data_IF_730432505343
#
_entry.id   IF_730432505343
#
_cell.length_a   1.000
_cell.length_b   1.000
_cell.length_c   1.000
_cell.angle_alpha   90.00
_cell.angle_beta   90.00
_cell.angle_gamma   90.00
#
_symmetry.space_group_name_H-M   'P 1'
#
loop_
_entity.id
_entity.type
_entity.pdbx_description
1 polymer ?
#
# COMPACT_ATOMS: atom_id res chain seq x y z
N UNK A 1 25.82 -10.16 5.04
CA UNK A 1 24.82 -10.53 5.99
C UNK A 1 23.58 -8.94 6.77
N UNK A 2 22.86 -9.28 7.19
CA UNK A 2 21.84 -7.89 7.26
C UNK A 2 22.40 -8.14 9.14
N UNK A 3 22.66 -7.00 10.28
CA UNK A 3 23.04 -6.83 11.63
C UNK A 3 21.83 -6.98 12.09
N UNK A 4 22.25 -7.49 13.56
CA UNK A 4 20.57 -7.30 14.60
C UNK A 4 20.27 -6.32 15.13
N UNK A 5 20.96 -5.32 14.88
CA UNK A 5 21.01 -3.42 14.90
C UNK A 5 19.69 -2.90 13.60
N UNK A 6 19.99 -3.77 12.20
CA UNK A 6 19.13 -3.34 11.07
C UNK A 6 17.98 -3.92 11.12
N UNK A 7 18.32 -5.31 11.56
CA UNK A 7 16.91 -5.82 11.80
C UNK A 7 15.87 -5.40 12.76
N UNK A 8 16.32 -4.78 14.15
CA UNK A 8 15.97 -3.80 15.11
C UNK A 8 15.15 -2.66 14.52
N UNK A 9 15.98 -2.11 13.46
CA UNK A 9 15.34 -0.78 12.78
C UNK A 9 14.30 -0.94 12.08
N UNK A 10 14.32 -2.11 11.28
CA UNK A 10 13.40 -2.85 9.98
C UNK A 10 11.85 -2.97 10.85
N UNK A 11 12.26 -3.48 12.14
CA UNK A 11 10.98 -4.06 12.63
C UNK A 11 10.09 -2.41 13.33
N UNK A 12 11.26 -1.87 13.87
CA UNK A 12 10.79 -0.10 14.02
C UNK A 12 9.54 0.45 13.13
N UNK A 13 10.72 0.27 11.93
CA UNK A 13 9.33 0.60 10.59
C UNK A 13 9.14 0.39 9.87
N UNK A 14 8.27 -1.40 10.19
CA UNK A 14 7.72 -1.79 9.62
C UNK A 14 6.19 -1.54 9.96
N UNK A 15 6.61 -1.91 11.89
CA UNK A 15 4.99 -1.41 12.88
C UNK A 15 4.96 0.10 12.96
N UNK A 16 5.70 0.87 12.82
CA UNK A 16 4.91 2.22 12.17
C UNK A 16 4.46 2.29 10.74
N UNK A 17 4.48 1.65 9.91
CA UNK A 17 3.93 1.64 8.94
C UNK A 17 2.52 1.09 8.60
N UNK A 18 2.02 0.20 9.93
CA UNK A 18 0.50 -0.79 9.98
C UNK A 18 -0.18 0.44 10.48
N UNK A 19 -1.07 0.70 10.17
CA UNK A 19 -2.23 1.95 10.95
C UNK A 19 -3.11 1.49 11.94
N UNK A 20 -3.14 -0.45 12.04
CA UNK A 20 -3.71 -0.98 12.94
C UNK A 20 -5.18 -0.56 13.50
N UNK A 21 -6.40 -0.14 12.18
CA UNK A 21 -7.31 0.19 12.06
C UNK A 21 -7.96 -0.83 12.60
N UNK A 22 -9.02 -0.98 13.24
CA UNK A 22 -10.20 -2.12 13.40
C UNK A 22 -10.90 -2.49 12.65
N UNK A 23 -11.08 -3.78 11.28
CA UNK A 23 -11.82 -3.33 9.84
C UNK A 23 -13.79 -3.23 10.98
N UNK A 24 -13.70 -2.53 10.17
CA UNK A 24 -15.82 -2.61 10.28
C UNK A 24 -16.05 -2.61 8.36
N UNK A 25 -17.75 -2.80 8.62
CA UNK A 25 -18.22 -2.72 7.52
C UNK A 25 -18.29 -0.99 6.97
N UNK A 26 -18.22 -1.04 5.19
CA UNK A 26 -17.83 0.13 4.89
C UNK A 26 -18.52 -0.21 3.49
N UNK A 27 -18.98 0.98 3.15
CA UNK A 27 -19.68 0.62 1.67
C UNK A 27 -19.52 0.17 0.22
N UNK A 28 -17.45 0.06 0.00
CA UNK A 28 -16.58 -0.77 -0.62
C UNK A 28 -15.28 -1.02 -0.09
N UNK A 29 -14.70 -2.18 -0.27
CA UNK A 29 -13.72 -2.62 -0.01
C UNK A 29 -12.40 -2.59 -1.54
N UNK A 30 -11.36 -1.50 -1.29
CA UNK A 30 -10.88 -1.20 -2.44
C UNK A 30 -9.13 -2.04 -2.00
N UNK A 31 -8.97 -2.81 -3.02
CA UNK A 31 -7.83 -3.73 -3.25
C UNK A 31 -6.92 -2.71 -4.50
N UNK A 32 -5.58 -1.93 -3.64
CA UNK A 32 -4.52 -1.90 -4.34
C UNK A 32 -3.15 -2.34 -4.71
N UNK A 33 -3.56 -2.22 -6.24
CA UNK A 33 -2.37 -2.84 -7.37
C UNK A 33 -0.94 -3.27 -6.68
N UNK A 34 -0.60 -4.40 -6.26
CA UNK A 34 0.89 -4.36 -5.98
C UNK A 34 1.17 -5.76 -6.76
N UNK A 35 3.06 -6.07 -6.01
CA UNK A 35 3.49 -7.17 -6.54
C UNK A 35 3.09 -8.76 -5.23
N UNK A 36 2.17 -8.29 -4.91
CA UNK A 36 1.45 -8.92 -3.51
C UNK A 36 0.09 -9.48 -4.02
N UNK A 37 0.00 -11.04 -4.03
CA UNK A 37 -1.41 -11.19 -4.61
C UNK A 37 -2.21 -11.59 -2.83
N UNK A 38 -1.50 -11.14 -1.51
CA UNK A 38 -2.49 -11.49 -0.43
C UNK A 38 -3.20 -10.18 -0.38
N UNK A 39 -2.97 -9.50 -1.22
CA UNK A 39 -4.23 -7.70 -1.27
C UNK A 39 -5.13 -8.66 -1.52
N UNK A 40 -5.57 -9.14 -2.54
CA UNK A 40 -6.35 -9.92 -3.16
C UNK A 40 -7.20 -11.06 -2.36
N UNK A 41 -6.41 -11.79 -1.94
CA UNK A 41 -6.82 -12.61 -0.61
C UNK A 41 -7.72 -12.05 0.60
N UNK A 42 -6.54 -10.73 1.38
CA UNK A 42 -7.40 -9.68 2.15
C UNK A 42 -8.52 -9.53 1.92
N UNK A 43 -8.96 -9.17 0.83
CA UNK A 43 -10.08 -8.16 -0.37
C UNK A 43 -11.46 -9.41 -0.09
N UNK A 44 -10.89 -10.66 -0.32
CA UNK A 44 -12.02 -12.05 -0.37
C UNK A 44 -12.63 -12.64 0.83
N UNK A 45 -11.46 -12.30 1.72
CA UNK A 45 -11.52 -12.60 3.45
C UNK A 45 -12.22 -11.42 4.09
N UNK A 46 -12.59 -10.57 3.86
CA UNK A 46 -13.37 -9.09 4.49
C UNK A 46 -14.46 -9.62 3.55
N UNK A 47 -14.76 -9.42 2.53
CA UNK A 47 -16.19 -9.40 1.40
C UNK A 47 -16.83 -10.54 2.20
N UNK A 48 -15.95 -12.23 2.37
CA UNK A 48 -16.85 -13.11 2.73
C UNK A 48 -17.38 -12.72 4.52
N UNK A 49 -16.88 -12.18 5.00
CA UNK A 49 -17.19 -11.52 6.16
C UNK A 49 -17.61 -10.20 6.60
N UNK A 50 -18.43 -10.14 5.13
CA UNK A 50 -19.58 -8.85 4.85
C UNK A 50 -18.62 -8.12 5.46
N UNK A 51 -18.05 -7.33 5.35
CA UNK A 51 -17.18 -5.81 5.66
C UNK A 51 -17.21 -5.16 4.26
N UNK A 52 -17.51 -5.54 3.27
CA UNK A 52 -17.90 -4.59 2.10
C UNK A 52 -18.65 -5.58 0.83
N UNK A 53 -19.70 -4.82 0.44
CA UNK A 53 -20.84 -5.39 -0.51
C UNK A 53 -19.94 -5.24 -2.32
N UNK A 54 -19.19 -4.43 -1.95
CA UNK A 54 -18.59 -4.11 -3.34
C UNK A 54 -16.89 -4.12 -3.38
N UNK A 55 -16.76 -5.09 -4.50
CA UNK A 55 -14.75 -5.15 -4.21
C UNK A 55 -14.32 -4.46 -5.54
N UNK A 56 -13.07 -3.08 -5.66
CA UNK A 56 -12.61 -2.62 -6.41
C UNK A 56 -11.37 -3.48 -6.42
N UNK A 57 -11.00 -3.43 -7.56
CA UNK A 57 -9.34 -3.79 -8.15
C UNK A 57 -9.16 -2.91 -9.15
N UNK A 58 -8.09 -2.04 -8.18
CA UNK A 58 -7.00 -1.19 -9.34
C UNK A 58 -5.61 -1.84 -9.27
N UNK A 59 -5.32 -1.23 -10.45
CA UNK A 59 -3.76 -0.96 -10.92
C UNK A 59 -3.78 -1.81 -12.19
N UNK A 60 -2.22 -1.54 -12.79
CA UNK A 60 -2.06 -1.60 -14.10
C UNK A 60 -1.02 -2.31 -13.98
N UNK A 61 -0.03 -2.73 -14.76
CA UNK A 61 1.79 -3.31 -14.52
C UNK A 61 2.61 -2.49 -14.21
N UNK A 62 3.60 -3.21 -13.55
CA UNK A 62 4.45 -2.48 -13.72
C UNK A 62 5.75 -2.62 -13.76
N UNK A 63 6.98 -2.63 -13.54
CA UNK A 63 8.33 -3.52 -14.11
C UNK A 63 8.74 -4.60 -12.74
N UNK A 64 7.72 -4.32 -11.66
CA UNK A 64 8.18 -5.68 -10.57
C UNK A 64 7.02 -6.73 -11.00
N UNK A 65 5.69 -5.96 -11.56
CA UNK A 65 4.97 -7.35 -11.37
C UNK A 65 4.48 -7.90 -13.19
N UNK A 66 5.06 -7.05 -14.03
CA UNK A 66 5.16 -7.55 -15.46
C UNK A 66 5.30 -9.01 -15.73
N UNK A 67 5.99 -9.68 -15.44
CA UNK A 67 6.62 -10.89 -15.89
C UNK A 67 5.14 -12.13 -14.72
N UNK A 68 5.11 -11.57 -13.45
CA UNK A 68 4.11 -12.73 -12.95
C UNK A 68 2.76 -12.62 -13.36
N UNK A 69 1.92 -10.77 -13.42
CA UNK A 69 0.95 -10.35 -13.47
C UNK A 69 0.80 -9.79 -15.05
N UNK A 70 1.34 -10.15 -16.06
CA UNK A 70 1.35 -9.26 -17.56
C UNK A 70 0.29 -8.64 -17.90
N UNK A 71 -1.13 -9.04 -17.43
CA UNK A 71 -2.56 -8.58 -17.85
C UNK A 71 -2.58 -6.93 -17.15
N UNK A 72 -1.92 -7.01 -15.89
CA UNK A 72 -2.15 -5.92 -14.99
C UNK A 72 -2.50 -6.45 -13.41
N UNK A 73 -2.10 -5.95 -12.23
CA UNK A 73 -2.62 -6.41 -10.87
C UNK A 73 -3.84 -6.46 -11.12
N UNK A 74 -4.69 -5.43 -11.39
CA UNK A 74 -6.19 -5.48 -10.81
C UNK A 74 -6.76 -6.71 -11.47
N UNK A 75 -6.60 -6.83 -12.68
CA UNK A 75 -6.83 -7.86 -13.73
C UNK A 75 -6.81 -9.28 -13.04
N UNK A 76 -5.33 -9.94 -12.52
CA UNK A 76 -5.35 -11.11 -11.38
C UNK A 76 -5.86 -10.97 -9.85
N UNK A 77 -5.80 -9.35 -9.93
CA UNK A 77 -6.87 -9.67 -8.24
C UNK A 77 -7.99 -9.70 -8.65
N UNK A 78 -8.73 -9.63 -9.19
CA UNK A 78 -9.94 -9.54 -9.90
C UNK A 78 -10.19 -11.30 -10.05
N UNK A 79 -9.70 -11.71 -11.05
CA UNK A 79 -9.25 -13.45 -11.30
C UNK A 79 -9.04 -14.11 -10.25
N UNK A 80 -8.36 -13.74 -9.01
CA UNK A 80 -8.25 -14.59 -7.84
C UNK A 80 -9.82 -14.23 -7.01
N UNK A 81 -10.02 -13.53 -6.84
CA UNK A 81 -11.41 -12.95 -6.32
C UNK A 81 -12.70 -13.89 -7.29
N UNK A 82 -12.69 -13.93 -8.38
CA UNK A 82 -13.64 -15.10 -8.90
C UNK A 82 -13.41 -16.19 -8.67
N UNK A 83 -12.05 -16.95 -8.53
CA UNK A 83 -11.56 -17.87 -8.71
C UNK A 83 -11.48 -18.43 -7.01
N UNK A 84 -12.13 -17.60 -6.02
CA UNK A 84 -12.46 -17.98 -4.38
C UNK A 84 -13.53 -17.82 -4.34
N UNK A 85 -14.69 -17.46 -5.19
CA UNK A 85 -16.08 -17.87 -5.31
C UNK A 85 -16.56 -16.35 -4.82
N UNK A 86 -15.89 -15.24 -4.79
CA UNK A 86 -16.89 -13.75 -5.18
C UNK A 86 -17.16 -13.72 -6.28
N UNK A 87 -19.00 -13.39 -6.37
CA UNK A 87 -19.51 -13.07 -7.82
C UNK A 87 -18.99 -12.17 -8.61
N UNK A 88 -19.09 -12.31 -9.66
CA UNK A 88 -18.56 -11.11 -10.78
C UNK A 88 -19.15 -9.71 -10.54
N UNK A 89 -20.53 -9.96 -10.36
CA UNK A 89 -21.20 -8.58 -9.70
C UNK A 89 -21.08 -7.73 -8.54
N UNK A 90 -20.09 -8.31 -7.86
CA UNK A 90 -19.63 -7.68 -6.66
C UNK A 90 -18.62 -6.87 -6.85
N UNK A 91 -17.50 -7.40 -8.30
CA UNK A 91 -16.13 -6.77 -8.56
C UNK A 91 -16.30 -5.71 -9.59
N UNK A 92 -15.87 -4.32 -8.95
CA UNK A 92 -15.31 -3.21 -10.38
C UNK A 92 -14.30 -3.78 -10.29
N UNK A 93 -13.76 -2.83 -11.57
CA UNK A 93 -12.33 -3.40 -12.46
C UNK A 93 -11.61 -2.33 -13.03
N UNK A 94 -10.52 -1.63 -12.09
CA UNK A 94 -9.83 -0.59 -13.22
C UNK A 94 -8.31 -1.23 -12.91
N UNK A 95 -7.86 -0.86 -14.35
CA UNK A 95 -6.58 -1.76 -15.03
C UNK A 95 -5.91 -0.63 -15.62
N UNK A 96 -5.69 0.80 -15.19
CA UNK A 96 -5.11 1.62 -15.27
C UNK A 96 -3.94 2.49 -14.53
N UNK A 97 -4.30 2.28 -13.19
CA UNK A 97 -3.27 3.00 -12.32
C UNK A 97 -2.16 2.50 -11.99
N UNK A 98 -1.19 3.50 -11.39
CA UNK A 98 0.38 3.17 -12.09
C UNK A 98 1.02 3.15 -10.95
N UNK A 99 0.53 4.23 -10.02
CA UNK A 99 0.79 4.57 -8.54
C UNK A 99 -0.34 4.37 -7.56
N UNK A 100 -0.52 4.81 -6.15
CA UNK A 100 -1.31 5.13 -4.94
C UNK A 100 -2.25 6.03 -5.41
N UNK A 101 -1.92 7.13 -5.96
CA UNK A 101 -2.46 8.00 -5.81
C UNK A 101 -3.34 7.95 -7.03
N UNK A 102 -3.01 7.63 -7.95
CA UNK A 102 -4.14 7.47 -9.66
C UNK A 102 -4.83 6.22 -8.92
N UNK A 103 -4.56 4.98 -7.99
CA UNK A 103 -5.16 3.81 -7.56
C UNK A 103 -6.46 4.47 -7.00
N UNK A 104 -6.44 5.73 -5.83
CA UNK A 104 -7.68 6.26 -5.46
C UNK A 104 -8.26 6.76 -6.23
N UNK A 105 -7.69 7.68 -7.31
CA UNK A 105 -8.89 9.15 -7.78
C UNK A 105 -9.10 8.08 -8.98
N UNK A 106 -8.72 7.21 -10.02
CA UNK A 106 -9.74 6.08 -10.75
C UNK A 106 -10.61 5.14 -10.02
N UNK A 107 -10.29 4.88 -9.18
CA UNK A 107 -11.12 4.09 -7.83
C UNK A 107 -12.50 4.93 -8.07
N UNK A 108 -12.09 6.25 -7.35
CA UNK A 108 -13.19 6.88 -7.10
C UNK A 108 -14.19 7.32 -7.83
N UNK A 109 -13.66 7.69 -9.25
CA UNK A 109 -14.09 7.96 -10.40
C UNK A 109 -14.96 6.69 -10.95
N UNK A 110 -14.34 5.27 -11.07
CA UNK A 110 -15.38 4.40 -11.47
C UNK A 110 -16.45 3.84 -10.29
N UNK A 111 -16.28 4.07 -9.13
CA UNK A 111 -17.70 4.50 -8.22
C UNK A 111 -18.68 5.46 -9.01
N UNK A 112 -18.38 6.53 -8.83
CA UNK A 112 -19.43 7.63 -9.37
C UNK A 112 -19.36 7.36 -10.64
N UNK A 113 -19.05 6.86 -11.40
CA UNK A 113 -19.93 5.89 -12.69
C UNK A 113 -20.68 5.00 -12.45
N UNK A 114 -20.52 4.04 -12.08
CA UNK A 114 -21.04 3.15 -10.87
C UNK A 114 -22.26 3.60 -9.95
N UNK A 115 -22.72 4.65 -9.94
CA UNK A 115 -23.55 5.10 -9.19
C UNK A 115 -23.96 4.91 -7.61
N UNK A 116 -22.49 4.82 -7.18
CA UNK A 116 -21.86 3.40 -6.30
C UNK A 116 -21.88 4.98 -4.86
N UNK A 117 -23.29 4.32 -4.12
CA UNK A 117 -23.01 5.17 -2.76
C UNK A 117 -22.21 5.09 -1.62
N UNK A 118 -21.04 5.87 -1.75
CA UNK A 118 -19.76 5.80 -0.51
C UNK A 118 -19.68 6.43 -0.16
N UNK A 119 -19.80 6.29 1.76
CA UNK A 119 -19.47 7.15 2.71
C UNK A 119 -18.30 6.78 3.60
N UNK A 120 -17.93 5.01 3.05
CA UNK A 120 -16.54 4.76 4.00
C UNK A 120 -15.94 4.00 2.92
N UNK A 121 -14.30 3.34 2.83
CA UNK A 121 -13.75 2.62 2.36
C UNK A 121 -12.91 1.79 2.86
N UNK A 122 -12.98 0.51 2.60
CA UNK A 122 -12.19 -0.58 3.31
C UNK A 122 -10.87 -0.42 2.51
N UNK A 123 -9.79 0.20 2.67
CA UNK A 123 -8.27 0.50 1.77
C UNK A 123 -7.38 -0.58 1.92
N UNK A 124 -7.04 -1.70 1.04
CA UNK A 124 -6.48 -3.10 1.22
C UNK A 124 -5.00 -2.82 0.16
N UNK A 125 -4.21 -2.83 1.34
CA UNK A 125 -2.73 -2.32 0.20
C UNK A 125 -2.12 -3.53 1.27
N UNK A 126 -0.61 -3.93 0.25
CA UNK A 126 0.19 -4.66 1.06
C UNK A 126 0.31 -3.84 2.89
N UNK A 127 1.19 -5.06 4.05
CA UNK A 127 0.94 -4.47 5.43
C UNK A 127 1.93 -3.18 5.45
N UNK A 128 3.05 -3.32 4.59
CA UNK A 128 4.04 -2.01 4.70
C UNK A 128 3.58 -0.66 4.08
N UNK A 129 2.56 -0.65 3.67
CA UNK A 129 1.81 0.58 2.72
C UNK A 129 0.71 1.28 3.25
N UNK A 130 0.15 0.69 4.69
CA UNK A 130 -1.41 1.24 4.84
C UNK A 130 -1.21 2.58 5.53
N UNK A 131 0.33 3.01 5.88
CA UNK A 131 0.22 4.25 6.30
C UNK A 131 0.01 5.31 5.02
N UNK A 132 0.76 4.87 3.97
CA UNK A 132 1.08 5.27 2.73
C UNK A 132 0.17 5.75 1.74
N UNK A 133 -0.80 4.82 1.97
CA UNK A 133 -2.38 4.82 0.74
C UNK A 133 -2.94 5.41 2.18
N UNK A 134 -3.71 5.85 3.28
CA UNK A 134 -4.29 6.31 4.13
C UNK A 134 -4.51 7.86 3.57
N UNK A 135 -3.02 7.96 4.25
CA UNK A 135 -2.26 9.50 3.94
C UNK A 135 -2.51 10.57 2.35
N UNK A 136 -2.67 9.17 1.53
CA UNK A 136 -2.65 9.45 -0.06
C UNK A 136 -4.17 9.71 -0.35
N UNK A 137 -5.08 8.57 0.67
CA UNK A 137 -6.43 8.63 0.61
C UNK A 137 -7.18 9.91 0.75
N UNK A 138 -6.82 10.06 2.41
CA UNK A 138 -7.42 11.15 2.86
C UNK A 138 -7.05 12.70 2.20
N UNK A 139 -6.27 12.81 1.25
CA UNK A 139 -5.64 13.75 0.79
C UNK A 139 -6.82 14.44 -0.60
N UNK A 140 -7.03 12.92 -1.24
CA UNK A 140 -7.92 12.77 -2.94
C UNK A 140 -9.10 12.39 -2.37
N UNK A 141 -9.76 12.04 -1.49
CA UNK A 141 -10.97 11.65 -1.18
C UNK A 141 -11.31 12.06 0.30
N UNK A 142 -11.59 13.06 1.14
CA UNK A 142 -11.88 13.56 2.46
C UNK A 142 -12.94 13.31 2.54
N UNK A 143 -14.28 13.78 2.11
CA UNK A 143 -15.29 13.20 2.38
C UNK A 143 -15.81 12.22 2.81
N UNK A 144 -14.57 11.01 2.61
CA UNK A 144 -15.05 9.36 2.40
C UNK A 144 -14.33 8.64 3.59
N UNK A 145 -14.95 8.41 4.65
CA UNK A 145 -13.86 7.79 5.57
C UNK A 145 -13.25 6.46 5.62
N UNK A 146 -12.14 6.57 5.64
CA UNK A 146 -11.45 5.98 4.78
C UNK A 146 -10.77 4.69 6.22
N UNK A 147 -10.69 3.11 6.08
CA UNK A 147 -10.23 1.96 7.29
C UNK A 147 -9.17 1.59 6.42
N UNK A 148 -8.25 1.46 6.91
CA UNK A 148 -6.53 0.53 6.06
C UNK A 148 -6.87 -0.60 6.75
N UNK A 149 -6.63 -1.82 5.87
CA UNK A 149 -6.26 -3.14 6.33
C UNK A 149 -5.63 -3.70 5.15
N UNK A 150 -4.65 -4.75 6.00
CA UNK A 150 -3.67 -5.70 4.92
C UNK A 150 -3.57 -7.21 5.49
N UNK A 151 -2.68 -8.31 5.04
CA UNK A 151 -2.94 -9.16 5.14
C UNK A 151 -2.08 -9.32 6.80
N UNK A 152 -3.27 -10.10 7.62
CA UNK A 152 -2.39 -10.26 9.04
C UNK A 152 -1.09 -10.93 8.94
N UNK A 153 0.10 -10.49 8.87
CA UNK A 153 1.34 -10.75 8.84
C UNK A 153 2.40 -10.18 9.47
N UNK A 154 3.62 -10.92 9.78
CA UNK A 154 4.94 -9.91 10.49
C UNK A 154 6.19 -10.21 9.58
N UNK A 155 6.80 -9.67 9.84
CA UNK A 155 7.98 -8.96 8.97
C UNK A 155 8.68 -10.19 8.89
N UNK A 156 8.46 -11.22 9.06
CA UNK A 156 9.34 -12.43 9.12
C UNK A 156 8.58 -13.39 7.99
N UNK A 157 7.44 -13.29 8.55
CA UNK A 157 6.45 -14.04 6.79
C UNK A 157 6.39 -12.78 5.71
N UNK A 158 6.72 -12.11 6.13
CA UNK A 158 6.48 -10.95 4.89
C UNK A 158 7.99 -11.34 4.08
N UNK A 159 9.07 -11.48 4.89
CA UNK A 159 9.91 -11.63 4.56
C UNK A 159 10.72 -12.78 4.20
N UNK A 160 9.63 -13.88 4.23
CA UNK A 160 10.43 -15.23 3.78
C UNK A 160 9.18 -15.12 2.66
N UNK A 161 7.70 -14.37 2.60
CA UNK A 161 7.41 -14.91 1.27
C UNK A 161 8.00 -13.75 -0.06
N UNK A 162 8.70 -13.20 0.19
CA UNK A 162 9.42 -12.33 -1.23
C UNK A 162 10.90 -13.08 -1.39
N UNK A 163 11.58 -13.77 -0.28
CA UNK A 163 12.84 -14.73 0.07
C UNK A 163 13.78 -13.83 -0.33
N UNK A 164 13.83 -12.14 -0.49
CA UNK A 164 14.91 -11.31 -0.64
C UNK A 164 14.97 -10.26 0.77
N UNK A 165 15.09 -10.89 1.92
CA UNK A 165 15.25 -9.50 2.99
C UNK A 165 15.79 -8.43 2.99
N UNK A 166 17.18 -8.49 2.33
CA UNK A 166 17.11 -6.79 1.59
C UNK A 166 16.64 -6.42 0.88
N UNK A 167 15.49 -6.82 -0.08
CA UNK A 167 14.88 -5.47 -0.77
C UNK A 167 13.43 -5.47 -0.13
N UNK A 168 12.91 -6.09 0.89
CA UNK A 168 12.28 -5.83 1.81
C UNK A 168 12.22 -4.91 2.55
N UNK A 169 13.84 -4.42 3.46
CA UNK A 169 14.27 -3.03 4.04
C UNK A 169 14.21 -2.42 3.13
N UNK A 170 14.71 -2.35 1.42
CA UNK A 170 14.75 -1.34 1.00
C UNK A 170 13.67 -0.60 0.57
N UNK A 171 12.30 -1.35 0.36
CA UNK A 171 11.01 -1.30 0.45
C UNK A 171 9.88 -0.22 1.59
N UNK A 172 10.68 -0.70 2.72
CA UNK A 172 10.36 -0.21 3.77
C UNK A 172 10.95 1.10 4.09
N UNK A 173 12.16 0.77 3.51
CA UNK A 173 12.90 2.69 3.60
C UNK A 173 12.26 3.38 2.85
N UNK A 174 11.98 3.52 1.30
CA UNK A 174 11.27 3.71 -0.12
C UNK A 174 10.04 4.42 0.72
N UNK A 175 9.23 3.14 1.24
CA UNK A 175 8.06 4.05 1.44
C UNK A 175 7.75 4.76 3.02
N UNK A 176 8.77 4.74 3.58
CA UNK A 176 8.77 5.68 4.80
C UNK A 176 9.53 7.08 4.39
N UNK A 177 10.40 6.87 3.43
CA UNK A 177 10.82 8.21 3.01
C UNK A 177 9.80 8.98 1.82
N UNK A 178 9.03 8.00 1.64
CA UNK A 178 7.03 9.06 1.00
C UNK A 178 6.15 9.50 1.92
N UNK A 179 6.75 9.00 3.00
CA UNK A 179 5.81 9.41 3.90
C UNK A 179 6.09 10.82 4.50
N UNK A 180 7.80 11.09 3.91
CA UNK A 180 8.71 11.90 4.59
C UNK A 180 7.82 13.25 3.26
N UNK A 181 8.63 12.70 2.59
CA UNK A 181 8.80 14.04 1.40
C UNK A 181 7.36 14.53 0.36
N UNK A 182 6.27 13.36 0.44
CA UNK A 182 5.16 13.45 -0.40
C UNK A 182 4.21 14.66 0.04
N UNK A 183 4.15 14.74 1.51
CA UNK A 183 3.25 15.83 1.79
C UNK A 183 3.81 17.16 1.78
N UNK A 184 5.08 17.74 1.91
CA UNK A 184 5.69 19.03 1.41
C UNK A 184 5.22 18.86 -0.28
N UNK A 185 5.38 17.76 -0.78
CA UNK A 185 4.71 17.99 -2.24
C UNK A 185 3.13 18.41 -2.82
N UNK A 186 2.10 17.64 -1.55
CA UNK A 186 0.92 18.51 -1.71
C UNK A 186 0.45 17.16 -1.66
N UNK A 187 1.08 16.31 -2.39
CA UNK A 187 0.55 14.57 -2.70
C UNK A 187 -0.46 13.35 -1.61
N UNK A 188 -0.17 13.94 -0.37
CA UNK A 188 -0.82 13.03 0.71
C UNK A 188 -0.94 14.13 2.20
N UNK A 189 -1.92 13.62 2.85
CA UNK A 189 -1.49 14.63 4.19
C UNK A 189 -0.13 14.32 4.86
N UNK A 190 0.22 15.22 5.72
CA UNK A 190 1.17 15.39 6.90
C UNK A 190 0.47 14.13 7.74
N UNK A 191 1.61 12.99 8.00
CA UNK A 191 1.39 12.34 9.44
C UNK A 191 2.50 12.45 10.36
N UNK A 192 2.81 12.46 11.47
CA UNK A 192 3.92 12.63 12.67
C UNK A 192 4.72 11.19 12.32
N UNK A 193 5.64 11.21 11.80
CA UNK A 193 6.84 10.51 12.22
C UNK A 193 7.89 10.20 13.32
N UNK A 194 7.48 9.48 14.73
CA UNK A 194 8.25 9.41 16.11
C UNK A 194 9.89 9.43 15.15
N UNK A 195 10.61 10.42 16.05
CA UNK A 195 12.21 10.14 16.05
C UNK A 195 12.71 8.97 16.39
N UNK A 196 12.29 8.30 17.04
CA UNK A 196 12.94 6.56 16.66
C UNK A 196 12.59 5.97 15.70
N UNK A 197 11.70 6.03 14.96
CA UNK A 197 11.58 5.72 13.50
C UNK A 197 11.85 6.28 12.55
N UNK A 198 13.28 7.79 12.66
CA UNK A 198 13.46 8.41 11.59
C UNK A 198 14.61 8.05 12.09
N UNK A 199 15.21 8.11 13.24
CA UNK A 199 16.70 7.65 13.38
C UNK A 199 17.18 6.22 12.90
N UNK A 200 15.69 5.24 13.27
CA UNK A 200 16.32 3.61 12.31
C UNK A 200 16.12 4.04 10.62
N UNK A 201 15.55 5.14 10.31
CA UNK A 201 14.88 4.87 8.49
C UNK A 201 16.61 5.25 8.76
N UNK A 202 17.08 6.59 8.94
CA UNK A 202 18.39 7.14 9.24
C UNK A 202 19.64 6.42 8.95
N UNK A 203 19.69 4.95 10.32
CA UNK A 203 20.55 3.97 10.11
C UNK A 203 20.62 3.35 8.78
N UNK A 204 19.25 2.84 8.96
CA UNK A 204 19.32 1.81 7.40
C UNK A 204 19.40 2.27 6.12
N UNK A 205 19.37 3.69 5.74
CA UNK A 205 20.05 4.29 4.76
C UNK A 205 21.40 4.49 4.54
N UNK A 206 22.32 4.65 6.10
CA UNK A 206 23.46 4.89 5.98
C UNK A 206 24.04 3.13 5.89
N UNK A 207 23.34 2.04 6.19
CA UNK A 207 23.66 0.58 6.18
C UNK A 207 23.56 0.32 4.78
N UNK A 208 22.92 1.38 3.58
CA UNK A 208 22.95 1.28 2.25
C UNK A 208 21.51 0.45 1.74
N UNK A 209 20.67 0.30 2.32
CA UNK A 209 19.22 -0.07 2.12
C UNK A 209 18.34 1.09 1.00
N UNK A 210 19.64 1.62 0.11
CA UNK A 210 19.00 2.49 -0.53
C UNK A 210 17.91 2.55 -1.68
N UNK A 211 17.57 1.03 -2.47
CA UNK A 211 17.52 1.16 -3.69
C UNK A 211 16.18 1.18 -4.26
N UNK A 212 15.10 1.80 -3.47
CA UNK A 212 13.68 2.35 -3.38
C UNK A 212 13.85 3.67 -3.24
N UNK A 213 14.65 4.26 -2.52
CA UNK A 213 14.49 5.96 -2.44
C UNK A 213 14.38 6.53 -3.58
N UNK A 214 13.61 7.51 -3.63
CA UNK A 214 13.30 8.62 -4.61
C UNK A 214 15.21 9.41 -4.45
N UNK A 215 15.24 9.69 -5.91
CA UNK A 215 16.25 10.30 -6.58
C UNK A 215 16.01 12.16 -7.06
N UNK A 216 16.74 12.79 -6.54
CA UNK A 216 16.53 13.73 -7.48
C UNK A 216 17.26 13.62 -8.85
N UNK A 217 17.66 14.80 -9.68
CA UNK A 217 17.68 15.15 -11.16
C UNK A 217 19.42 14.03 -11.15
N UNK A 218 20.15 14.65 -10.00
CA UNK A 218 21.71 14.27 -9.71
C UNK A 218 21.87 12.78 -9.48
N UNK A 219 20.61 12.12 -9.22
CA UNK A 219 20.19 10.93 -8.77
C UNK A 219 20.99 10.48 -7.20
N UNK A 220 20.64 12.00 -6.33
CA UNK A 220 20.87 11.73 -4.93
C UNK A 220 19.82 11.37 -4.13
N UNK A 221 19.38 10.62 -3.25
CA UNK A 221 18.70 9.99 -2.39
C UNK A 221 18.12 11.77 -1.78
N UNK A 222 16.86 12.15 -2.00
CA UNK A 222 15.93 13.06 -1.63
C UNK A 222 15.81 12.54 -0.35
N UNK A 223 16.40 13.96 0.81
CA UNK A 223 16.61 13.88 2.41
C UNK A 223 14.89 15.01 2.23
N UNK A 224 14.58 14.41 3.46
CA UNK A 224 13.33 15.73 4.23
C UNK A 224 14.62 17.32 4.63
N UNK A 225 16.11 16.80 4.49
CA UNK A 225 16.97 17.37 5.55
C UNK A 225 16.18 18.89 6.20
N UNK A 226 15.57 18.93 7.41
CA UNK A 226 15.69 20.39 7.71
C UNK A 226 16.27 21.32 8.03
N UNK A 227 16.31 22.24 6.87
CA UNK A 227 17.06 23.59 7.37
C UNK A 227 16.42 23.69 9.02
#
# INVERSE_FOLDING_TARGET
>A
MISAQAWKDTRLVWDYHQMHHAPKPCSVAIGLGSHDLGVADTAVSLYERGMAPLLVFTGATSPTTRERMPRGEAVHYRERALALGVPSSAVLLEPHARNTGENIRFSKALLEESSADVSSVLLISKPYEERRSYATARKLWPEVEIVSASSPMTLDEYVDSIGDARLVIDMLVGALQRLLIYPGQGLMISQQVPDDVIEAYERLCRHGFTSRLLLDDQGQALSQTRR
#
